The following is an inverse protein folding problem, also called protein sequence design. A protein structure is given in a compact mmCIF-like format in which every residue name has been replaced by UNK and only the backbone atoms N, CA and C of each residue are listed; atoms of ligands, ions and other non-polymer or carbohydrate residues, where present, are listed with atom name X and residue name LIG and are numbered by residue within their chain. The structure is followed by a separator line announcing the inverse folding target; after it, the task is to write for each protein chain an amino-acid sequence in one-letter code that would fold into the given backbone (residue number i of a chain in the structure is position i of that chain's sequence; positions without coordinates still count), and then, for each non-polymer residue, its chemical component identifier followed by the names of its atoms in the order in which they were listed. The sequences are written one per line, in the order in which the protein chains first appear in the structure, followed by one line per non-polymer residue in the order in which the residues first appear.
data_IF_966551386724
#
_entry.id   IF_966551386724
#
_cell.length_a   1.000
_cell.length_b   1.000
_cell.length_c   1.000
_cell.angle_alpha   90.00
_cell.angle_beta   90.00
_cell.angle_gamma   90.00
#
_symmetry.space_group_name_H-M   'P 1'
#
loop_
_entity.id
_entity.type
_entity.pdbx_description
1 polymer ?
#
# COMPACT_ATOMS: atom_id res chain seq x y z
N UNK A 1 -1.20 -7.10 -9.30
CA UNK A 1 -1.50 -5.53 -9.53
C UNK A 1 -2.52 -6.00 -10.77
N UNK A 2 -2.57 -6.54 -11.87
CA UNK A 2 -3.57 -6.65 -13.10
C UNK A 2 -4.72 -7.19 -12.61
N UNK A 3 -5.34 -7.74 -11.31
CA UNK A 3 -6.41 -7.97 -11.10
C UNK A 3 -6.59 -6.59 -9.80
N UNK A 4 -5.89 -5.88 -8.80
CA UNK A 4 -6.19 -4.90 -7.78
C UNK A 4 -6.37 -3.44 -8.83
N UNK A 5 -5.37 -3.01 -10.19
CA UNK A 5 -6.25 -2.01 -10.80
C UNK A 5 -7.45 -2.14 -11.69
N UNK A 6 -8.17 -3.23 -12.22
CA UNK A 6 -10.03 -3.08 -12.46
C UNK A 6 -10.41 -3.11 -11.42
N UNK A 7 -9.92 -3.41 -9.98
CA UNK A 7 -10.92 -3.73 -8.87
C UNK A 7 -10.85 -2.14 -7.98
N UNK A 8 -9.67 -1.34 -7.93
CA UNK A 8 -9.57 0.38 -7.32
C UNK A 8 -10.54 0.91 -8.25
N UNK A 9 -9.88 0.80 -10.01
CA UNK A 9 -11.24 1.52 -10.94
C UNK A 9 -12.66 1.41 -10.64
N UNK A 10 -13.13 0.30 -10.64
CA UNK A 10 -14.71 0.08 -9.72
C UNK A 10 -15.36 0.34 -8.95
N UNK A 11 -14.15 1.04 -7.49
CA UNK A 11 -14.39 0.99 -6.41
C UNK A 11 -13.89 2.71 -5.82
N UNK A 12 -13.47 3.73 -7.15
CA UNK A 12 -13.14 4.66 -6.68
C UNK A 12 -13.47 5.64 -7.60
N UNK A 13 -12.98 7.09 -7.56
CA UNK A 13 -13.01 7.98 -8.92
C UNK A 13 -11.20 8.51 -8.78
N UNK A 14 -10.37 7.30 -8.59
CA UNK A 14 -9.28 7.44 -8.94
C UNK A 14 -8.70 7.11 -10.46
N UNK A 15 -7.85 7.91 -11.21
CA UNK A 15 -7.62 7.09 -12.92
C UNK A 15 -6.33 6.12 -11.99
N UNK A 16 -6.25 5.17 -12.60
CA UNK A 16 -5.11 4.02 -12.46
C UNK A 16 -5.11 3.32 -14.01
N UNK A 17 -4.04 2.99 -14.27
CA UNK A 17 -3.54 2.22 -15.40
C UNK A 17 -4.80 0.99 -15.83
N UNK A 18 -5.25 1.01 -16.89
CA UNK A 18 -6.31 0.10 -17.61
C UNK A 18 -5.42 -0.84 -18.14
N UNK A 19 -5.66 -2.26 -17.57
CA UNK A 19 -4.83 -3.49 -17.82
C UNK A 19 -5.66 -3.83 -19.50
N UNK A 20 -4.43 -4.37 -19.78
CA UNK A 20 -4.52 -3.81 -21.46
C UNK A 20 -4.74 -5.55 -21.75
N UNK A 21 -3.48 -6.15 -21.39
CA UNK A 21 -3.22 -7.86 -21.67
C UNK A 21 -2.39 -8.38 -20.37
N UNK A 22 -1.89 -9.45 -20.26
CA UNK A 22 -1.32 -10.32 -19.09
C UNK A 22 -0.49 -11.37 -20.16
N UNK A 23 0.86 -11.65 -20.06
CA UNK A 23 1.71 -11.98 -20.73
C UNK A 23 2.00 -13.12 -19.76
N UNK A 24 2.31 -14.24 -19.74
CA UNK A 24 3.28 -15.05 -19.38
C UNK A 24 4.07 -15.17 -20.20
N UNK A 25 5.61 -15.12 -19.64
CA UNK A 25 7.13 -15.74 -20.04
C UNK A 25 7.83 -17.02 -19.34
N UNK A 26 7.27 -17.47 -18.76
CA UNK A 26 7.68 -18.66 -18.01
C UNK A 26 7.29 -18.50 -16.44
N UNK A 27 7.87 -19.89 -15.98
CA UNK A 27 7.21 -20.20 -14.20
C UNK A 27 6.69 -19.25 -14.09
N UNK A 28 7.72 -18.08 -13.68
CA UNK A 28 8.00 -16.99 -12.44
C UNK A 28 7.62 -15.54 -13.37
N UNK A 29 7.39 -15.43 -14.37
CA UNK A 29 7.66 -14.03 -15.41
C UNK A 29 6.61 -13.75 -15.68
N UNK A 30 6.04 -12.84 -15.53
CA UNK A 30 4.85 -11.93 -15.81
C UNK A 30 4.75 -10.41 -16.66
N UNK A 31 4.03 -10.58 -17.76
CA UNK A 31 4.49 -8.83 -17.93
C UNK A 31 3.26 -8.65 -17.79
N UNK A 32 2.75 -7.15 -17.44
CA UNK A 32 1.38 -6.54 -17.60
C UNK A 32 1.46 -5.66 -18.81
N UNK A 33 0.50 -5.37 -19.83
CA UNK A 33 0.26 -4.20 -20.37
C UNK A 33 -0.67 -3.54 -20.13
N UNK A 34 -0.75 -2.28 -19.94
CA UNK A 34 -1.58 -1.67 -19.58
C UNK A 34 -1.25 -0.18 -20.06
N UNK A 35 -2.63 0.89 -19.95
CA UNK A 35 -2.37 1.87 -20.50
C UNK A 35 -1.25 2.64 -19.50
N UNK A 36 -0.33 4.02 -19.83
CA UNK A 36 0.12 4.66 -19.49
C UNK A 36 -0.97 6.02 -19.07
N UNK A 37 -0.61 6.20 -17.72
CA UNK A 37 -1.16 7.54 -17.03
C UNK A 37 -0.09 9.41 -17.60
N UNK A 38 -1.38 9.98 -17.79
CA UNK A 38 -0.82 11.11 -18.42
C UNK A 38 0.09 12.01 -17.21
N UNK A 39 0.91 12.33 -17.44
CA UNK A 39 1.86 13.98 -16.34
C UNK A 39 2.93 13.07 -16.16
N UNK A 40 3.40 13.64 -15.11
CA UNK A 40 5.16 13.33 -14.57
C UNK A 40 4.55 12.88 -13.14
N UNK A 41 5.30 12.01 -12.86
CA UNK A 41 5.34 12.10 -11.10
C UNK A 41 5.61 12.82 -10.82
N UNK A 42 4.88 13.41 -9.02
CA UNK A 42 5.21 14.00 -8.30
C UNK A 42 6.57 14.43 -7.94
N UNK A 43 7.60 13.28 -7.56
CA UNK A 43 8.65 13.10 -7.27
C UNK A 43 9.90 14.60 -8.15
N UNK A 44 9.65 14.28 -9.29
CA UNK A 44 9.97 14.81 -10.40
C UNK A 44 10.06 16.14 -10.25
N UNK A 45 9.05 16.52 -9.54
CA UNK A 45 8.67 17.92 -9.42
C UNK A 45 8.58 18.57 -7.86
N UNK A 46 8.64 18.03 -7.25
CA UNK A 46 8.27 17.70 -5.51
C UNK A 46 9.05 19.25 -4.96
N UNK A 47 10.31 19.06 -5.33
CA UNK A 47 11.30 20.07 -4.92
C UNK A 47 11.06 21.59 -5.26
N UNK A 48 10.35 21.79 -6.10
CA UNK A 48 10.06 22.98 -6.73
C UNK A 48 8.74 23.82 -6.43
N UNK A 49 7.73 23.00 -5.55
CA UNK A 49 6.52 23.29 -5.65
C UNK A 49 6.43 24.53 -4.23
N UNK A 50 5.46 25.26 -4.81
CA UNK A 50 5.02 26.41 -4.13
C UNK A 50 4.04 25.75 -2.75
N UNK A 51 3.71 26.69 -1.83
CA UNK A 51 2.99 26.53 -0.93
C UNK A 51 1.60 26.27 -0.93
N UNK A 52 0.80 26.99 -2.54
CA UNK A 52 -0.58 26.68 -2.81
C UNK A 52 -0.09 25.70 -3.12
N UNK A 53 0.54 25.38 -4.02
CA UNK A 53 0.79 24.01 -5.19
C UNK A 53 0.65 22.84 -4.39
N UNK A 54 1.38 22.96 -3.31
CA UNK A 54 1.55 21.58 -2.13
C UNK A 54 0.14 21.57 -1.63
N UNK A 55 -0.51 22.65 -1.18
CA UNK A 55 -1.98 22.73 -0.59
C UNK A 55 -2.82 22.07 -1.27
N UNK A 56 -2.84 22.22 -2.83
CA UNK A 56 -3.57 22.06 -3.69
C UNK A 56 -3.47 20.45 -3.75
N UNK A 57 -2.30 20.01 -3.99
CA UNK A 57 -1.77 18.33 -4.28
C UNK A 57 -2.60 17.63 -2.94
N UNK A 58 -2.28 18.23 -1.90
CA UNK A 58 -2.46 17.69 -0.42
C UNK A 58 -3.88 17.66 -0.38
N UNK A 59 -4.99 18.19 -0.79
CA UNK A 59 -6.17 18.75 -0.82
C UNK A 59 -6.79 16.99 -1.43
N UNK A 60 -6.33 17.04 -3.01
CA UNK A 60 -6.89 15.69 -3.80
C UNK A 60 -6.27 14.97 -3.34
N UNK A 61 -4.89 14.87 -3.14
CA UNK A 61 -4.53 13.37 -2.15
C UNK A 61 -5.14 12.73 -0.90
N UNK A 62 -5.54 13.76 -0.08
CA UNK A 62 -6.54 13.39 1.29
C UNK A 62 -7.84 12.74 0.62
N UNK A 63 -8.40 13.28 -0.78
CA UNK A 63 -9.44 13.02 -1.07
C UNK A 63 -9.37 11.62 -1.49
N UNK A 64 -8.51 11.21 -2.80
CA UNK A 64 -8.20 9.77 -3.23
C UNK A 64 -7.79 9.12 -2.07
N UNK A 65 -7.21 9.16 -0.71
CA UNK A 65 -7.07 8.53 0.27
C UNK A 65 -8.06 7.84 0.85
N UNK A 66 -9.57 8.97 1.19
CA UNK A 66 -10.17 8.69 1.38
C UNK A 66 -11.59 7.68 0.86
N UNK A 67 -10.94 7.63 -0.47
CA UNK A 67 -11.85 6.84 -1.53
C UNK A 67 -11.10 5.41 -1.11
N UNK A 68 -9.87 5.58 -1.14
CA UNK A 68 -9.37 4.13 -1.14
C UNK A 68 -9.65 3.40 0.22
N UNK A 69 -9.43 3.91 1.48
CA UNK A 69 -9.98 4.04 2.62
C UNK A 69 -11.35 3.37 2.83
N UNK A 70 -12.17 3.60 1.94
CA UNK A 70 -13.57 3.56 1.48
C UNK A 70 -13.84 2.45 1.28
N UNK A 71 -13.22 1.79 0.71
CA UNK A 71 -13.55 0.26 -0.23
C UNK A 71 -13.75 -0.51 1.45
N UNK A 72 -14.89 -1.25 1.18
CA UNK A 72 -15.39 -1.89 2.06
C UNK A 72 -14.60 -3.51 2.38
N UNK A 73 -13.74 -3.49 3.45
CA UNK A 73 -12.57 -4.80 3.77
C UNK A 73 -13.62 -6.36 3.50
N UNK A 74 -12.94 -7.06 3.29
CA UNK A 74 -13.37 -8.23 3.39
C UNK A 74 -14.19 -9.25 4.32
N UNK A 75 -14.45 -10.53 4.36
CA UNK A 75 -14.42 -11.27 6.14
C UNK A 75 -13.17 -11.52 6.67
N UNK A 76 -12.47 -11.68 6.22
CA UNK A 76 -11.31 -11.79 6.35
C UNK A 76 -10.82 -10.17 7.71
N UNK A 77 -9.67 -11.06 7.68
CA UNK A 77 -8.38 -9.32 8.74
C UNK A 77 -7.46 -9.27 7.29
N UNK A 78 -6.41 -9.22 7.99
CA UNK A 78 -5.07 -8.43 7.05
C UNK A 78 -4.92 -9.47 5.36
N UNK A 79 -4.82 -9.32 4.67
CA UNK A 79 -5.33 -9.85 3.37
C UNK A 79 -5.04 -9.11 2.04
N UNK A 80 -4.43 -10.17 1.45
CA UNK A 80 -4.46 -9.19 -0.33
C UNK A 80 -5.88 -8.98 -0.92
N UNK A 81 -5.76 -8.35 -2.11
CA UNK A 81 -6.75 -8.77 -2.83
C UNK A 81 -7.20 -10.25 -3.54
N UNK A 82 -8.44 -10.74 -3.08
CA UNK A 82 -9.00 -12.21 -2.91
C UNK A 82 -8.68 -13.08 -2.27
N UNK A 83 -8.24 -12.40 -0.97
CA UNK A 83 -8.15 -13.41 0.45
C UNK A 83 -6.88 -13.90 0.50
N UNK A 84 -5.87 -13.57 -0.21
CA UNK A 84 -4.52 -14.03 -0.37
C UNK A 84 -3.23 -13.07 1.07
N UNK A 85 -2.61 -13.91 0.88
CA UNK A 85 -0.82 -12.81 1.30
C UNK A 85 -1.49 -11.87 0.80
N UNK A 86 -0.37 -11.18 1.66
CA UNK A 86 0.23 -9.51 1.38
C UNK A 86 1.55 -10.27 1.03
N UNK A 87 1.61 -9.02 -0.20
CA UNK A 87 3.10 -8.84 -0.47
C UNK A 87 3.70 -7.27 0.00
N UNK A 88 4.54 -6.99 0.39
CA UNK A 88 5.55 -5.94 1.45
C UNK A 88 6.70 -6.18 1.31
N UNK A 89 7.88 -4.85 0.30
CA UNK A 89 8.94 -5.37 0.41
C UNK A 89 9.63 -4.79 1.68
N UNK A 90 9.02 -3.97 2.23
CA UNK A 90 9.78 -3.60 3.77
C UNK A 90 9.59 -4.87 4.65
N UNK A 91 8.67 -6.11 4.48
CA UNK A 91 8.37 -7.41 5.01
C UNK A 91 9.51 -8.58 4.40
N UNK A 92 9.63 -8.71 3.23
CA UNK A 92 10.24 -9.86 2.30
C UNK A 92 10.77 -9.12 1.33
N UNK A 93 12.13 -9.17 1.34
CA UNK A 93 13.11 -8.94 0.30
C UNK A 93 12.90 -9.70 -0.95
N UNK A 94 11.83 -10.80 -0.86
CA UNK A 94 11.70 -11.74 -2.32
C UNK A 94 10.49 -11.59 -2.27
N UNK A 95 9.68 -10.77 -1.96
CA UNK A 95 8.05 -10.33 -2.33
C UNK A 95 6.93 -11.64 -1.89
N UNK A 96 8.19 -12.24 -1.13
CA UNK A 96 7.00 -13.81 -0.83
C UNK A 96 5.54 -13.20 -0.03
N UNK A 97 4.28 -13.73 -0.21
CA UNK A 97 3.20 -13.42 0.23
C UNK A 97 3.18 -13.86 1.89
N UNK A 98 2.84 -13.14 2.61
CA UNK A 98 2.53 -12.83 4.23
C UNK A 98 1.01 -13.19 4.63
N UNK A 99 0.36 -14.38 5.24
CA UNK A 99 -0.53 -14.67 5.65
C UNK A 99 -1.03 -15.02 4.69
N UNK A 100 -2.75 -15.18 4.22
CA UNK A 100 -3.44 -14.17 4.94
C UNK A 100 -3.63 -14.24 6.45
N UNK A 101 -4.22 -13.35 7.67
CA UNK A 101 -3.84 -13.17 8.59
C UNK A 101 -5.62 -12.70 8.95
N UNK A 102 -6.46 -13.48 9.72
CA UNK A 102 -7.57 -13.55 9.87
C UNK A 102 -7.95 -12.44 11.03
N UNK A 103 -6.94 -11.84 11.56
CA UNK A 103 -7.07 -10.35 12.48
C UNK A 103 -5.94 -10.05 12.71
N UNK A 104 -5.75 -8.46 12.89
CA UNK A 104 -4.86 -7.71 13.41
C UNK A 104 -3.75 -7.97 14.53
N UNK A 105 -4.50 -8.47 15.05
CA UNK A 105 -3.33 -9.46 16.49
C UNK A 105 -2.72 -10.17 16.05
N UNK A 106 -3.26 -11.31 15.15
CA UNK A 106 -2.33 -12.06 14.37
C UNK A 106 -1.14 -11.83 13.61
N UNK A 107 -1.46 -10.71 12.83
CA UNK A 107 -0.43 -9.59 12.05
C UNK A 107 0.01 -9.34 12.85
N UNK A 108 -0.12 -8.64 13.85
CA UNK A 108 1.09 -7.87 14.86
C UNK A 108 1.95 -9.10 15.08
N UNK A 109 1.67 -10.40 15.75
CA UNK A 109 1.99 -11.11 16.76
C UNK A 109 3.08 -11.46 15.44
N UNK A 110 2.52 -11.80 14.10
CA UNK A 110 3.68 -12.32 13.05
C UNK A 110 4.41 -11.30 12.87
N UNK A 111 4.53 -10.07 12.46
CA UNK A 111 5.91 -9.04 12.62
C UNK A 111 6.70 -9.12 13.67
N UNK A 112 5.86 -9.61 15.09
CA UNK A 112 6.92 -9.76 16.20
C UNK A 112 8.07 -10.68 15.89
N UNK A 113 7.29 -11.88 15.27
CA UNK A 113 8.29 -13.37 14.83
C UNK A 113 9.27 -12.69 14.08
N UNK A 114 8.98 -12.31 13.23
CA UNK A 114 9.76 -11.82 11.72
C UNK A 114 10.53 -10.87 11.63
N UNK A 115 10.76 -9.98 12.49
CA UNK A 115 11.17 -8.91 13.02
C UNK A 115 12.58 -9.12 12.87
N UNK A 116 13.05 -10.57 13.41
CA UNK A 116 14.00 -11.30 13.81
C UNK A 116 14.82 -9.85 15.01
N UNK A 117 14.43 -9.56 15.61
CA UNK A 117 14.48 -8.14 16.88
C UNK A 117 15.24 -9.26 17.80
N UNK A 118 16.70 -8.69 17.25
CA UNK A 118 17.87 -8.74 18.40
C UNK A 118 17.60 -8.34 19.45
N UNK A 119 17.06 -8.51 20.22
CA UNK A 119 16.55 -8.41 21.78
C UNK A 119 17.23 -9.07 22.62
N UNK A 120 18.18 -9.87 22.03
CA UNK A 120 19.67 -10.80 22.93
C UNK A 120 20.69 -9.67 22.87
N UNK A 121 20.97 -8.58 22.04
CA UNK A 121 21.78 -7.76 21.61
C UNK A 121 21.15 -6.28 22.56
N UNK A 122 19.79 -6.38 22.89
CA UNK A 122 19.16 -5.37 23.58
C UNK A 122 19.55 -4.73 25.04
N UNK A 123 20.04 -3.56 25.20
CA UNK A 123 20.27 -3.16 26.50
C UNK A 123 18.43 -3.38 27.68
N UNK A 124 17.73 -3.29 27.03
CA UNK A 124 16.49 -3.16 27.96
C UNK A 124 15.19 -3.53 27.13
N UNK A 125 15.62 -5.26 26.79
CA UNK A 125 14.62 -6.11 25.91
C UNK A 125 13.34 -5.74 26.39
N UNK A 126 13.16 -6.07 27.84
CA UNK A 126 11.64 -6.52 27.93
C UNK A 126 11.27 -5.04 28.38
N UNK A 127 12.10 -3.53 28.13
CA UNK A 127 10.93 -2.57 27.90
C UNK A 127 10.67 -2.54 26.62
N UNK A 128 11.59 -2.50 25.25
CA UNK A 128 11.04 -2.72 23.81
C UNK A 128 9.78 -3.62 23.74
N UNK A 129 9.70 -4.49 24.09
CA UNK A 129 8.87 -5.78 24.14
C UNK A 129 7.21 -5.04 24.52
N UNK A 130 7.75 -4.82 26.29
CA UNK A 130 6.60 -4.41 27.13
C UNK A 130 5.89 -2.80 25.68
N UNK A 131 6.91 -2.32 24.82
CA UNK A 131 6.34 -1.07 24.33
C UNK A 131 5.55 -1.42 22.83
N UNK A 132 5.84 -2.65 22.36
CA UNK A 132 5.64 -3.20 21.27
C UNK A 132 3.83 -3.64 21.92
N UNK A 133 4.13 -4.75 22.82
CA UNK A 133 2.73 -5.02 23.26
C UNK A 133 1.70 -4.10 23.61
N UNK A 134 2.37 -3.37 24.16
CA UNK A 134 1.16 -2.01 24.83
C UNK A 134 0.53 -1.08 23.23
N UNK A 135 1.58 -1.10 21.86
CA UNK A 135 1.12 -1.05 20.81
C UNK A 135 0.33 -1.48 20.53
N UNK A 136 0.12 -2.76 20.07
CA UNK A 136 -0.93 -3.72 19.99
C UNK A 136 -1.94 -4.28 20.38
N UNK A 137 -2.66 -3.83 21.63
CA UNK A 137 -3.64 -3.13 22.28
C UNK A 137 -4.48 -2.48 21.52
N UNK A 138 -3.94 -1.70 20.33
CA UNK A 138 -4.57 -0.69 19.90
C UNK A 138 -5.70 -1.61 19.53
N UNK A 139 -6.58 -1.12 19.40
CA UNK A 139 -7.80 -1.31 18.27
C UNK A 139 -7.62 -0.70 17.02
N UNK A 140 -7.89 -1.16 15.46
CA UNK A 140 -7.52 -0.40 14.18
C UNK A 140 -8.87 -0.97 13.56
N UNK A 141 -8.68 -0.21 12.51
CA UNK A 141 -9.61 0.00 11.14
C UNK A 141 -8.92 -1.27 10.71
N UNK A 142 -9.30 -2.09 9.29
CA UNK A 142 -8.86 -2.61 8.36
C UNK A 142 -9.33 -1.94 7.46
N UNK A 143 -8.07 -1.27 6.34
CA UNK A 143 -8.58 -0.45 5.12
C UNK A 143 -7.83 -1.24 4.12
N UNK A 144 -8.36 -0.80 2.69
CA UNK A 144 -7.61 -1.27 1.57
C UNK A 144 -6.31 0.06 1.53
N UNK A 145 -5.45 -0.47 1.28
CA UNK A 145 -4.03 0.33 1.36
C UNK A 145 -3.51 0.26 0.02
N UNK A 146 -2.72 1.64 -0.81
CA UNK A 146 -2.11 1.23 -1.82
C UNK A 146 -0.51 0.30 -1.49
N UNK A 147 -0.26 0.89 -0.28
CA UNK A 147 1.23 0.16 0.71
C UNK A 147 2.75 0.45 -0.06
N UNK A 148 2.30 1.42 -1.04
CA UNK A 148 3.48 1.94 -1.46
C UNK A 148 3.34 3.37 -2.29
N UNK A 149 2.69 4.25 -1.47
CA UNK A 149 2.37 5.83 -1.24
C UNK A 149 3.65 6.73 -1.37
N UNK A 150 4.28 6.73 -2.51
CA UNK A 150 5.34 7.92 -2.75
C UNK A 150 5.15 8.96 -3.59
N UNK A 151 5.26 9.94 -3.43
CA UNK A 151 6.00 10.84 -4.89
C UNK A 151 5.61 10.52 -6.07
N UNK A 152 6.63 9.29 -6.47
CA UNK A 152 7.27 8.69 -7.60
C UNK A 152 6.13 7.79 -8.01
N UNK A 153 4.81 7.24 -7.38
CA UNK A 153 3.73 7.22 -7.76
C UNK A 153 2.71 7.56 -8.10
N UNK A 154 2.91 9.07 -7.92
CA UNK A 154 1.39 9.86 -7.74
C UNK A 154 2.29 10.42 -9.53
N UNK A 155 1.02 10.63 -10.08
CA UNK A 155 1.07 11.54 -11.63
C UNK A 155 0.17 12.65 -11.37
N UNK A 156 0.91 13.61 -11.59
CA UNK A 156 0.49 15.40 -12.13
C UNK A 156 0.73 16.16 -13.73
N UNK A 157 -0.49 17.30 -13.82
CA UNK A 157 -0.09 17.61 -14.76
C UNK A 157 0.73 18.66 -14.23
N UNK A 158 0.89 19.83 -15.15
CA UNK A 158 1.28 21.18 -15.72
C UNK A 158 0.96 22.06 -14.60
N UNK A 159 -0.57 21.49 -14.10
CA UNK A 159 -1.15 22.38 -12.91
C UNK A 159 -1.12 21.85 -11.71
N UNK A 160 -0.92 20.82 -11.31
CA UNK A 160 -0.64 19.95 -10.31
C UNK A 160 -1.91 19.30 -10.35
N UNK A 161 -2.77 18.84 -10.77
CA UNK A 161 -3.63 18.26 -10.97
C UNK A 161 -3.59 16.91 -10.83
N UNK A 162 -3.96 15.91 -9.87
CA UNK A 162 -3.56 14.29 -9.51
C UNK A 162 -3.92 13.70 -10.84
N UNK A 163 -3.44 13.04 -11.53
CA UNK A 163 -4.21 12.80 -13.04
C UNK A 163 -4.20 11.40 -12.60
N UNK A 164 -3.45 10.11 -11.66
CA UNK A 164 -3.36 9.22 -11.82
C UNK A 164 -2.80 8.58 -10.96
N UNK A 165 -2.85 7.44 -9.55
CA UNK A 165 -1.62 6.69 -9.07
C UNK A 165 -1.38 5.52 -9.48
N UNK A 166 -0.54 4.85 -9.84
CA UNK A 166 0.19 4.03 -10.47
C UNK A 166 1.00 2.81 -9.15
N UNK A 167 1.55 1.63 -9.73
CA UNK A 167 2.50 0.95 -8.59
C UNK A 167 1.26 0.29 -7.35
N UNK A 168 0.54 -0.46 -8.20
CA UNK A 168 -0.68 -0.98 -7.20
C UNK A 168 -0.41 -2.85 -7.03
N UNK A 169 0.69 -2.60 -7.34
CA UNK A 169 1.10 -4.69 -6.63
C UNK A 169 1.39 -5.03 -5.30
N UNK A 170 1.35 -4.12 -4.08
CA UNK A 170 1.78 -4.23 -3.05
C UNK A 170 0.05 -4.51 -2.36
N UNK A 171 -0.70 -3.36 -2.71
CA UNK A 171 -2.15 -3.14 -2.44
C UNK A 171 -2.77 -4.20 -1.54
N UNK A 172 -2.90 -4.01 -0.14
CA UNK A 172 -3.92 -5.14 0.66
C UNK A 172 -4.73 -4.30 1.74
N UNK A 173 -5.81 -5.00 2.54
CA UNK A 173 -6.26 -4.88 3.28
C UNK A 173 -5.41 -5.31 4.99
N UNK A 174 -4.96 -3.80 4.88
CA UNK A 174 -4.29 -3.61 6.16
C UNK A 174 -4.49 -2.96 7.28
N UNK A 175 -3.77 -3.10 8.44
CA UNK A 175 -4.42 -2.19 9.79
C UNK A 175 -3.80 -0.62 9.16
N UNK A 176 -5.28 0.35 9.72
CA UNK A 176 -5.24 2.02 9.24
C UNK A 176 -3.86 2.77 8.99
N UNK A 177 -2.77 2.28 9.98
CA UNK A 177 -1.56 2.93 10.34
C UNK A 177 -0.37 2.71 9.35
N UNK A 178 -0.45 1.08 8.41
CA UNK A 178 0.09 0.66 7.38
C UNK A 178 0.68 1.42 6.53
#
# INVERSE_FOLDING_TARGET
EAKVLPYVAKHTTIPVPTVIDTLHLGDDHFLIVMSEIPGSDLDSTFRDMTEEQTAHVVRQLSGLLAQIRAIPPPQTGVCALGGGGIRDNRLSFAMKPWGPFSSVPEFHDYLVHRSELRLDECEHPEEVLSVIKKSHTKTHRVCFTHNDFHPGNIMVDDDFNVTGLVDWEMSAWMPEYW
#
